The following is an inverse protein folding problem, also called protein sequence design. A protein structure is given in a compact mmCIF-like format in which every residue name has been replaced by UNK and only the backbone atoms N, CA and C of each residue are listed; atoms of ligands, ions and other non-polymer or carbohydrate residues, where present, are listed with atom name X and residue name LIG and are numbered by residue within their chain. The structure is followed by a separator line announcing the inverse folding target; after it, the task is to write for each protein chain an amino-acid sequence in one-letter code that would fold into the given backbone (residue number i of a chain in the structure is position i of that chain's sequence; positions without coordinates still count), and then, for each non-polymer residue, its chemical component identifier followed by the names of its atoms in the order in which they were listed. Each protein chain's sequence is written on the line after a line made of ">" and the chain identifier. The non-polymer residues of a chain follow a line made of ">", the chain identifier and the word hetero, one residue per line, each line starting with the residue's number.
data_IF_564306257364
#
_entry.id   IF_564306257364
#
_cell.length_a   1.000
_cell.length_b   1.000
_cell.length_c   1.000
_cell.angle_alpha   90.00
_cell.angle_beta   90.00
_cell.angle_gamma   90.00
#
_symmetry.space_group_name_H-M   'P 1'
#
loop_
_entity.id
_entity.type
_entity.pdbx_description
1 polymer ?
#
# COMPACT_ATOMS: atom_id res chain seq x y z
N UNK A 1 -0.57 -5.38 -17.41
CA UNK A 1 0.60 -5.22 -17.26
C UNK A 1 0.69 -4.91 -15.70
N UNK A 2 1.41 -5.32 -15.14
CA UNK A 2 1.95 -5.38 -13.58
C UNK A 2 2.01 -3.46 -12.97
N UNK A 3 1.53 -3.69 -12.01
CA UNK A 3 1.19 -2.46 -11.00
C UNK A 3 1.78 -2.65 -9.80
N UNK A 4 3.06 -1.65 -9.75
CA UNK A 4 3.93 -2.09 -8.07
C UNK A 4 3.33 -0.58 -7.50
N UNK A 5 3.37 -0.45 -6.45
CA UNK A 5 3.11 0.67 -5.25
C UNK A 5 4.13 0.75 -4.27
N UNK A 6 4.57 1.95 -3.67
CA UNK A 6 5.08 2.55 -2.48
C UNK A 6 4.00 2.72 -1.52
N UNK A 7 4.17 2.47 -0.01
CA UNK A 7 4.07 3.34 0.23
C UNK A 7 5.06 3.90 1.31
N UNK A 8 5.58 4.86 1.53
CA UNK A 8 6.89 5.72 2.14
C UNK A 8 6.13 5.87 3.95
N UNK A 9 6.63 5.37 5.03
CA UNK A 9 6.37 5.82 6.34
C UNK A 9 6.83 5.87 7.12
N UNK A 10 6.80 6.13 8.62
CA UNK A 10 7.44 5.77 9.86
C UNK A 10 6.94 4.68 10.61
N UNK A 11 7.87 3.68 10.63
CA UNK A 11 7.39 2.44 11.71
C UNK A 11 6.22 2.49 12.58
N UNK A 12 6.69 3.67 13.60
CA UNK A 12 5.52 3.87 14.80
C UNK A 12 4.68 4.72 14.17
N UNK A 13 4.17 4.39 12.89
CA UNK A 13 2.72 4.79 12.59
C UNK A 13 1.91 3.53 11.69
N UNK A 14 3.32 2.61 11.43
CA UNK A 14 2.59 1.58 10.81
C UNK A 14 1.10 0.98 11.42
N UNK A 15 0.00 0.61 11.05
CA UNK A 15 -1.25 0.03 11.31
C UNK A 15 -1.26 -1.14 11.92
N UNK A 16 -2.14 -1.57 12.86
CA UNK A 16 -2.02 -3.10 12.91
C UNK A 16 -2.94 -3.33 11.87
N UNK A 17 -2.38 -4.92 11.53
CA UNK A 17 -3.74 -5.79 10.21
C UNK A 17 -5.03 -5.49 10.10
N UNK A 18 -5.47 -5.73 11.56
CA UNK A 18 -6.84 -5.62 11.55
C UNK A 18 -7.54 -4.14 11.29
N UNK A 19 -6.66 -3.10 12.16
CA UNK A 19 -7.17 -1.85 11.74
C UNK A 19 -7.32 -1.56 10.00
N UNK A 20 -6.24 -1.70 9.43
CA UNK A 20 -5.82 -1.69 7.95
C UNK A 20 -6.65 -2.75 7.03
N UNK A 21 -7.52 -3.81 7.23
CA UNK A 21 -8.57 -4.38 6.73
C UNK A 21 -9.77 -3.45 7.25
N UNK A 22 -9.90 -2.85 8.26
CA UNK A 22 -11.24 -2.23 8.66
C UNK A 22 -11.49 -0.79 7.74
N UNK A 23 -10.52 -0.33 7.69
CA UNK A 23 -10.14 1.21 6.82
C UNK A 23 -10.88 0.73 5.29
N UNK A 24 -10.12 -0.27 4.88
CA UNK A 24 -10.14 -0.96 2.90
C UNK A 24 -11.77 -0.94 3.16
N UNK A 25 -12.51 -1.55 3.94
CA UNK A 25 -13.83 -2.07 4.06
C UNK A 25 -14.49 -0.67 4.53
N UNK A 26 -14.22 0.21 5.52
CA UNK A 26 -14.64 2.14 5.30
C UNK A 26 -14.71 2.57 4.64
N UNK A 27 -13.54 2.29 3.64
CA UNK A 27 -13.46 3.17 2.52
C UNK A 27 -14.09 2.38 1.49
N UNK A 28 -14.96 1.63 1.47
CA UNK A 28 -15.57 0.83 0.35
C UNK A 28 -15.13 0.41 -0.89
N UNK A 29 -13.72 -0.53 -0.48
CA UNK A 29 -12.98 -1.57 -1.16
C UNK A 29 -13.61 -2.26 -1.35
N UNK A 30 -14.12 -3.16 -2.09
CA UNK A 30 -14.19 -4.68 -1.98
C UNK A 30 -13.04 -5.53 -2.01
N UNK A 31 -12.70 -5.00 -1.30
CA UNK A 31 -11.18 -5.61 -0.59
C UNK A 31 -10.89 -6.47 0.89
N UNK A 32 -10.97 -7.55 0.81
CA UNK A 32 -10.36 -7.76 2.65
C UNK A 32 -9.20 -8.53 2.68
N UNK A 33 -8.03 -7.93 3.16
CA UNK A 33 -6.69 -7.56 3.13
C UNK A 33 -6.45 -8.82 4.38
N UNK A 34 -5.94 -10.00 3.77
CA UNK A 34 -5.36 -10.58 5.33
C UNK A 34 -5.06 -10.13 6.57
N UNK A 35 -5.20 -10.51 7.78
CA UNK A 35 -4.84 -9.29 8.70
C UNK A 35 -3.86 -10.46 10.00
N UNK A 36 -3.85 -11.79 9.81
CA UNK A 36 -2.86 -12.41 10.14
C UNK A 36 -1.34 -12.41 9.89
N UNK A 37 -0.21 -11.45 9.73
CA UNK A 37 0.93 -11.22 9.49
C UNK A 37 1.40 -9.79 10.49
N UNK A 38 2.78 -9.95 10.31
CA UNK A 38 3.57 -8.61 10.63
C UNK A 38 3.52 -7.66 9.49
N UNK A 39 3.55 -6.44 9.55
CA UNK A 39 3.56 -5.64 8.98
C UNK A 39 5.13 -5.46 8.30
N UNK A 40 6.05 -5.39 9.52
CA UNK A 40 7.17 -4.68 9.56
C UNK A 40 8.02 -5.92 8.92
N UNK A 41 7.90 -7.15 9.17
CA UNK A 41 9.04 -8.08 8.70
C UNK A 41 8.44 -9.37 7.35
N UNK A 42 6.89 -8.94 7.36
CA UNK A 42 6.35 -10.01 6.39
C UNK A 42 6.86 -9.76 4.79
N UNK A 43 7.27 -10.67 4.46
CA UNK A 43 7.73 -10.90 2.59
C UNK A 43 7.33 -12.08 2.48
N UNK A 44 6.71 -11.39 0.70
CA UNK A 44 5.99 -12.73 -0.17
C UNK A 44 4.25 -12.31 -0.88
N UNK A 45 3.74 -13.14 -1.04
CA UNK A 45 2.38 -12.99 -1.52
C UNK A 45 1.50 -12.95 -0.04
N UNK A 46 0.76 -11.54 -0.09
CA UNK A 46 -0.59 -11.76 0.60
C UNK A 46 -1.69 -11.19 0.03
N UNK A 47 -2.47 -12.07 0.75
CA UNK A 47 -3.96 -12.61 0.05
C UNK A 47 -4.49 -11.04 0.57
N UNK A 48 -5.38 -10.79 -0.42
CA UNK A 48 -6.60 -9.22 -0.50
C UNK A 48 -7.63 -9.99 -1.47
N UNK A 49 -8.57 -10.94 -1.24
CA UNK A 49 -9.48 -11.18 -2.07
C UNK A 49 -10.47 -9.69 -2.37
N UNK A 50 -10.79 -9.79 -3.92
CA UNK A 50 -11.69 -8.35 -4.21
C UNK A 50 -12.77 -9.47 -4.96
N UNK A 51 -14.13 -8.17 -4.25
CA UNK A 51 -15.32 -8.99 -4.56
C UNK A 51 -15.53 -10.92 -4.00
N UNK A 52 -14.97 -11.01 -3.28
CA UNK A 52 -15.14 -12.89 -2.73
C UNK A 52 -14.28 -13.35 -3.61
N UNK A 53 -13.73 -12.73 -4.39
CA UNK A 53 -13.03 -13.62 -5.39
C UNK A 53 -11.18 -13.70 -4.87
N UNK A 54 -10.56 -14.86 -5.18
CA UNK A 54 -9.16 -14.62 -4.78
C UNK A 54 -8.22 -13.68 -5.24
N UNK A 55 -7.94 -13.19 -4.93
CA UNK A 55 -6.68 -12.36 -5.38
C UNK A 55 -5.97 -11.66 -4.27
N UNK A 56 -4.74 -10.73 -4.41
CA UNK A 56 -3.75 -10.70 -3.82
C UNK A 56 -2.64 -9.64 -4.42
N UNK A 57 -1.55 -9.72 -3.83
CA UNK A 57 -0.12 -9.12 -4.31
C UNK A 57 0.89 -9.76 -3.98
N UNK A 58 1.83 -9.18 -4.61
CA UNK A 58 3.46 -9.77 -3.54
C UNK A 58 3.92 -8.16 -2.42
N UNK A 59 3.98 -8.50 -1.34
CA UNK A 59 4.38 -7.41 0.03
C UNK A 59 5.51 -7.65 0.25
N UNK A 60 6.40 -6.20 0.26
CA UNK A 60 7.54 -6.30 0.90
C UNK A 60 7.72 -5.23 1.58
N UNK A 61 8.67 -5.42 3.09
CA UNK A 61 8.54 -4.58 3.97
C UNK A 61 10.29 -4.51 3.73
N UNK A 62 10.95 -3.05 3.80
CA UNK A 62 11.97 -2.70 3.91
C UNK A 62 12.49 -1.19 4.94
N UNK A 63 13.36 -1.26 5.39
CA UNK A 63 14.00 -0.04 6.08
C UNK A 63 14.39 0.83 5.06
N UNK A 64 14.56 1.95 5.25
CA UNK A 64 15.01 3.03 4.11
C UNK A 64 16.45 2.96 4.26
N UNK A 65 17.37 2.89 3.59
CA UNK A 65 18.87 3.56 3.56
C UNK A 65 19.26 4.73 3.43
N UNK A 66 20.86 4.89 3.69
CA UNK A 66 21.11 6.62 3.61
C UNK A 66 20.73 6.93 1.92
N UNK A 67 20.60 5.78 0.97
CA UNK A 67 20.94 5.97 -1.10
C UNK A 67 19.22 6.86 -0.68
N UNK A 68 18.30 5.90 -0.49
CA UNK A 68 16.79 6.05 -0.47
C UNK A 68 16.69 7.66 0.08
N UNK A 69 16.78 8.03 0.91
CA UNK A 69 16.71 9.23 1.68
C UNK A 69 17.07 10.49 0.51
N UNK A 70 18.51 10.30 0.11
CA UNK A 70 18.96 10.96 -0.81
C UNK A 70 17.85 11.27 -2.03
N UNK A 71 17.52 10.05 -2.57
CA UNK A 71 16.19 10.34 -3.81
C UNK A 71 15.18 10.80 -3.22
N UNK A 72 14.44 11.21 -2.12
CA UNK A 72 13.13 10.99 -1.43
C UNK A 72 13.14 12.68 -1.21
N UNK A 73 14.78 13.04 -1.74
CA UNK A 73 14.67 14.77 -1.08
C UNK A 73 14.77 15.06 0.47
N UNK A 74 14.92 14.25 0.82
CA UNK A 74 14.45 14.42 2.40
C UNK A 74 13.67 14.24 3.16
N UNK A 75 12.24 13.60 2.22
CA UNK A 75 10.64 13.93 2.62
C UNK A 75 11.31 12.77 4.29
N UNK A 76 11.40 13.36 5.26
CA UNK A 76 11.27 12.87 6.46
C UNK A 76 9.91 13.07 6.91
N UNK A 77 9.50 12.17 7.89
CA UNK A 77 9.69 11.63 8.64
C UNK A 77 9.48 9.76 8.35
N UNK A 78 9.64 9.65 7.56
CA UNK A 78 9.54 8.21 7.06
C UNK A 78 11.58 7.25 6.85
N UNK A 79 11.05 6.04 7.43
CA UNK A 79 11.91 5.19 7.56
C UNK A 79 11.70 3.70 7.01
N UNK A 80 11.00 3.94 6.59
CA UNK A 80 10.71 2.16 5.95
C UNK A 80 9.22 2.55 4.68
N UNK A 81 9.73 1.55 3.62
CA UNK A 81 8.75 1.70 2.35
C UNK A 81 8.31 0.66 2.43
N UNK A 82 7.16 0.22 2.43
CA UNK A 82 5.88 -0.86 1.90
C UNK A 82 5.80 -1.07 0.57
N UNK A 83 6.21 -1.89 -0.27
CA UNK A 83 6.43 -2.35 -1.88
C UNK A 83 5.03 -3.21 -2.20
N UNK A 84 4.25 -3.35 -3.18
CA UNK A 84 2.72 -3.64 -3.14
C UNK A 84 3.38 -3.77 -4.71
N UNK A 85 3.49 -5.12 -5.58
CA UNK A 85 3.86 -5.55 -6.71
C UNK A 85 2.15 -6.51 -7.00
N UNK A 86 1.20 -5.75 -7.30
CA UNK A 86 0.10 -6.84 -8.09
C UNK A 86 0.31 -6.76 -10.15
N UNK A 87 -0.21 -8.55 -10.07
CA UNK A 87 -0.24 -8.62 -10.95
C UNK A 87 -0.63 -8.52 -12.26
N UNK A 88 -1.30 -8.93 -13.21
CA UNK A 88 -1.27 -8.44 -14.54
C UNK A 88 -3.63 -8.56 -14.57
N UNK A 89 -3.49 -9.19 -13.59
CA UNK A 89 -5.25 -9.12 -13.48
C UNK A 89 -5.82 -8.18 -12.82
N UNK A 90 -7.15 -7.10 -13.03
CA UNK A 90 -7.51 -6.11 -12.30
C UNK A 90 -7.97 -6.08 -11.08
N UNK A 91 -8.46 -7.75 -10.71
CA UNK A 91 -8.69 -7.52 -8.91
C UNK A 91 -7.08 -7.65 -8.21
N UNK A 92 -5.86 -8.08 -9.18
CA UNK A 92 -4.72 -7.68 -8.06
C UNK A 92 -4.36 -6.10 -7.83
N UNK A 93 -4.24 -5.62 -9.02
CA UNK A 93 -4.24 -3.98 -8.96
C UNK A 93 -5.24 -3.33 -8.03
N UNK A 94 -6.45 -4.02 -8.13
CA UNK A 94 -7.77 -3.56 -7.16
C UNK A 94 -7.02 -3.37 -5.70
N UNK A 95 -6.80 -4.75 -5.35
CA UNK A 95 -5.91 -5.38 -4.17
C UNK A 95 -5.00 -4.55 -3.52
N UNK A 96 -4.23 -4.48 -4.43
CA UNK A 96 -2.53 -3.57 -4.47
C UNK A 96 -3.35 -1.98 -3.91
N UNK A 97 -4.26 -1.46 -4.77
CA UNK A 97 -4.40 0.04 -5.07
C UNK A 97 -5.44 0.46 -3.43
N UNK A 98 -5.91 -0.44 -2.80
CA UNK A 98 -6.93 -0.60 -2.05
C UNK A 98 -6.47 -0.30 -0.70
N UNK A 99 -5.20 -1.44 -0.93
CA UNK A 99 -4.39 -1.97 0.38
C UNK A 99 -3.11 -0.80 0.56
N UNK A 100 -2.98 0.01 -0.40
CA UNK A 100 -1.44 0.87 -0.44
C UNK A 100 -2.17 2.46 -0.33
N UNK A 101 -3.06 2.50 -0.50
CA UNK A 101 -3.85 3.75 -0.45
C UNK A 101 -4.16 3.76 1.41
N UNK A 102 -4.95 2.94 1.87
CA UNK A 102 -5.67 3.15 2.87
C UNK A 102 -4.24 2.88 3.99
N UNK A 103 -3.09 2.41 3.83
CA UNK A 103 -1.76 2.63 4.42
C UNK A 103 -1.34 3.88 4.84
N UNK A 104 -1.19 4.66 3.65
CA UNK A 104 -0.74 5.67 3.19
C UNK A 104 -1.16 6.75 4.49
N UNK A 105 -3.09 6.62 4.19
CA UNK A 105 -4.15 6.95 4.94
C UNK A 105 -3.67 6.98 6.65
N UNK A 106 -3.74 5.76 6.56
CA UNK A 106 -3.57 5.89 8.29
C UNK A 106 -2.03 5.91 9.26
N UNK A 107 -1.15 5.86 7.93
CA UNK A 107 -0.01 5.92 8.64
C UNK A 107 0.49 7.26 8.29
N UNK A 108 -0.18 8.72 7.37
CA UNK A 108 0.14 9.70 7.14
C UNK A 108 1.78 10.05 6.59
N UNK A 109 1.54 8.38 5.84
CA UNK A 109 2.37 8.19 5.04
C UNK A 109 2.27 8.45 3.43
N UNK A 110 3.17 8.55 2.43
CA UNK A 110 2.96 9.11 1.11
C UNK A 110 3.09 7.33 -0.01
N UNK A 111 1.93 7.50 -1.09
CA UNK A 111 2.14 6.60 -1.77
C UNK A 111 2.45 7.33 -3.09
N UNK A 112 3.21 6.09 -3.66
CA UNK A 112 4.18 6.02 -5.22
C UNK A 112 4.00 5.44 -5.84
N UNK A 113 3.50 5.54 -6.99
CA UNK A 113 3.28 5.29 -8.48
C UNK A 113 4.09 4.72 -9.16
N UNK A 114 4.86 3.18 -9.25
CA UNK A 114 5.82 2.94 -10.20
C UNK A 114 5.48 3.53 -11.43
N UNK A 115 4.31 2.93 -11.62
CA UNK A 115 3.91 3.82 -13.21
C UNK A 115 3.62 5.12 -13.65
N UNK A 116 3.31 6.02 -13.08
CA UNK A 116 2.89 7.09 -13.74
C UNK A 116 4.29 8.33 -12.91
N UNK A 117 5.49 7.79 -11.84
CA UNK A 117 5.97 8.47 -11.34
C UNK A 117 5.40 9.46 -10.62
N UNK A 118 4.29 9.76 -10.13
CA UNK A 118 3.66 9.92 -9.39
C UNK A 118 3.53 9.70 -7.96
N UNK A 119 3.87 10.82 -6.94
CA UNK A 119 3.61 10.76 -5.48
C UNK A 119 2.11 11.17 -4.72
N UNK A 120 1.77 10.84 -4.15
CA UNK A 120 0.28 10.51 -3.30
C UNK A 120 0.31 10.82 -2.19
N UNK A 121 -0.06 12.11 -1.63
CA UNK A 121 -0.31 12.43 -0.22
C UNK A 121 -1.53 11.41 0.44
N UNK A 122 -1.07 11.88 2.06
CA UNK A 122 -2.06 10.50 2.42
C UNK A 122 -3.37 11.44 2.60
N UNK A 123 -3.63 12.29 2.79
CA UNK A 123 -5.13 12.86 2.51
C UNK A 123 -5.77 13.08 0.73
N UNK A 124 -4.95 12.30 -0.05
CA UNK A 124 -5.41 12.04 -1.25
C UNK A 124 -5.67 10.48 -1.55
N UNK A 125 -4.78 10.32 -1.06
CA UNK A 125 -4.39 8.42 -1.45
C UNK A 125 -5.58 7.87 -1.60
N UNK A 126 -6.45 7.92 -1.33
CA UNK A 126 -7.59 6.91 -1.14
C UNK A 126 -8.84 7.43 -2.28
N UNK A 127 -8.83 8.61 -2.93
CA UNK A 127 -9.70 9.46 -3.75
C UNK A 127 -8.74 9.26 -4.43
N UNK A 128 -7.50 9.22 -4.83
CA UNK A 128 -6.59 8.89 -5.80
C UNK A 128 -7.07 7.51 -6.34
N UNK A 129 -6.81 6.32 -5.51
CA UNK A 129 -6.55 5.52 -5.76
C UNK A 129 -8.33 4.84 -6.85
N UNK A 130 -9.35 5.58 -6.10
CA UNK A 130 -10.75 5.31 -6.42
C UNK A 130 -11.06 5.33 -7.95
N UNK A 131 -10.40 6.89 -8.26
CA UNK A 131 -10.09 7.39 -9.76
C UNK A 131 -9.64 6.28 -10.40
N UNK A 132 -8.24 5.32 -9.91
CA UNK A 132 -7.52 4.25 -10.92
C UNK A 132 -8.59 3.31 -11.16
N UNK A 133 -9.54 2.64 -10.46
CA UNK A 133 -10.55 1.79 -10.40
C UNK A 133 -11.84 2.26 -10.85
N UNK A 134 -12.20 3.21 -11.43
CA UNK A 134 -13.79 3.30 -12.21
C UNK A 134 -13.52 3.20 -13.72
#
# INVERSE_FOLDING_TARGET
>A
MSRDFSVYLHAAKMPAPPAWRAEIKQQGFACDLDDDFDPLTFSGFLPCPVEEKISGFEYYARELDDDDFAELDGVQPFNYSITFCAGSRPAETMAALAAASCLAKLSGGVLYDFYSGEMILAEHAVEWAKSQTA
#
